data_IF_522167385087
#
_entry.id   IF_522167385087
#
_cell.length_a   1.000
_cell.length_b   1.000
_cell.length_c   1.000
_cell.angle_alpha   90.00
_cell.angle_beta   90.00
_cell.angle_gamma   90.00
#
_symmetry.space_group_name_H-M   'P 1'
#
loop_
_entity.id
_entity.type
_entity.pdbx_description
1 polymer ?
#
# COMPACT_ATOMS: atom_id res chain seq x y z
N UNK A 1 24.20 27.47 15.15
CA UNK A 1 24.69 26.35 14.59
C UNK A 1 23.80 25.30 15.00
N UNK A 2 22.59 25.03 13.97
CA UNK A 2 21.18 23.98 14.66
C UNK A 2 20.62 23.70 12.87
N UNK A 3 21.71 22.61 12.25
CA UNK A 3 21.08 22.25 11.08
C UNK A 3 20.06 20.70 11.51
N UNK A 4 18.94 21.25 12.12
CA UNK A 4 18.34 20.29 11.94
C UNK A 4 17.77 20.00 10.90
N UNK A 5 18.49 18.79 10.06
CA UNK A 5 18.00 18.10 8.53
C UNK A 5 16.93 17.52 9.34
N UNK A 6 16.03 17.88 9.85
CA UNK A 6 14.50 17.06 9.57
C UNK A 6 14.56 17.04 8.21
N UNK A 7 15.36 15.52 7.69
CA UNK A 7 14.44 15.24 6.77
C UNK A 7 13.09 15.04 6.77
N UNK A 8 12.22 15.82 6.49
CA UNK A 8 10.65 15.60 6.41
C UNK A 8 10.91 15.16 4.73
N UNK A 9 11.29 13.07 5.08
CA UNK A 9 11.38 12.72 4.05
C UNK A 9 10.01 12.50 3.00
N UNK A 10 9.81 13.82 2.05
CA UNK A 10 8.90 13.87 1.20
C UNK A 10 7.86 12.88 1.27
N UNK A 11 6.77 12.80 2.47
CA UNK A 11 6.28 11.36 3.07
C UNK A 11 4.69 11.28 2.30
N UNK A 12 4.78 12.20 0.91
CA UNK A 12 4.06 12.91 -0.05
C UNK A 12 4.51 12.73 -1.09
N UNK A 13 5.68 12.70 -1.94
CA UNK A 13 6.01 12.43 -2.98
C UNK A 13 6.36 11.15 -3.46
N UNK A 14 6.39 9.95 -3.24
CA UNK A 14 6.57 8.82 -3.35
C UNK A 14 4.93 8.33 -3.17
N UNK A 15 4.39 6.97 -3.72
CA UNK A 15 3.74 6.15 -4.17
C UNK A 15 4.10 5.07 -2.87
N UNK A 16 3.40 4.72 -1.69
CA UNK A 16 3.63 3.47 -1.06
C UNK A 16 2.84 2.23 -1.23
N UNK A 17 3.88 1.39 -1.31
CA UNK A 17 3.09 0.11 -1.82
C UNK A 17 3.60 -0.91 -0.79
N UNK A 18 2.59 -1.67 0.01
CA UNK A 18 3.24 -2.68 1.30
C UNK A 18 2.28 -3.89 0.56
N UNK A 19 3.12 -4.69 0.65
CA UNK A 19 2.92 -6.27 -0.01
C UNK A 19 2.17 -6.78 1.11
N UNK A 20 1.75 -7.90 1.10
CA UNK A 20 1.07 -9.24 2.17
C UNK A 20 2.24 -9.50 3.07
N UNK A 21 3.43 -9.32 2.80
CA UNK A 21 4.62 -9.74 3.16
C UNK A 21 4.84 -9.13 4.66
N UNK A 22 4.63 -7.74 4.30
CA UNK A 22 4.90 -6.29 4.98
C UNK A 22 6.16 -5.45 4.69
N UNK A 23 6.64 -5.87 3.39
CA UNK A 23 7.41 -5.35 2.83
C UNK A 23 6.56 -3.91 2.38
N UNK A 24 7.86 -2.72 2.17
CA UNK A 24 7.01 -1.37 1.83
C UNK A 24 8.16 -1.14 0.82
N UNK A 25 7.55 -1.01 -0.74
CA UNK A 25 8.11 -0.65 -2.19
C UNK A 25 7.50 0.55 -1.92
N UNK A 26 8.45 1.81 -2.20
CA UNK A 26 8.10 3.18 -2.83
C UNK A 26 8.71 3.64 -4.12
N UNK A 27 7.70 4.12 -4.73
CA UNK A 27 7.70 4.22 -6.07
C UNK A 27 7.84 6.10 -6.16
N UNK A 28 8.83 6.90 -6.72
CA UNK A 28 8.94 7.96 -6.59
C UNK A 28 8.20 8.25 -8.29
N UNK A 29 8.47 7.66 -9.39
CA UNK A 29 7.23 7.72 -10.60
C UNK A 29 6.30 7.14 -10.87
N UNK A 30 5.31 7.77 -11.62
CA UNK A 30 3.84 6.94 -11.70
C UNK A 30 3.96 5.70 -12.20
N UNK A 31 3.65 5.04 -11.97
CA UNK A 31 3.54 3.30 -11.95
C UNK A 31 2.61 2.86 -11.86
N UNK A 32 2.25 2.32 -13.10
CA UNK A 32 0.49 1.88 -13.42
C UNK A 32 0.19 0.43 -12.51
N UNK A 33 -0.83 0.61 -11.62
CA UNK A 33 -0.74 -1.17 -11.09
C UNK A 33 -0.96 -2.48 -11.92
N UNK A 34 -1.02 -2.17 -12.95
CA UNK A 34 -0.86 -3.43 -13.90
C UNK A 34 0.41 -3.82 -14.20
N UNK A 35 1.08 -2.87 -13.96
CA UNK A 35 2.54 -2.97 -13.79
C UNK A 35 3.50 -3.96 -12.82
N UNK A 36 2.75 -3.73 -11.37
CA UNK A 36 2.42 -4.37 -10.41
C UNK A 36 2.07 -5.56 -10.37
N UNK A 37 0.88 -5.99 -10.72
CA UNK A 37 -0.15 -7.03 -11.22
C UNK A 37 0.90 -7.71 -12.06
N UNK A 38 2.03 -7.38 -12.84
CA UNK A 38 2.57 -8.74 -13.63
C UNK A 38 3.58 -8.87 -13.07
N UNK A 39 4.44 -8.73 -11.71
CA UNK A 39 5.10 -9.15 -10.71
C UNK A 39 4.54 -9.98 -10.28
N UNK A 40 3.40 -9.58 -9.54
CA UNK A 40 2.60 -10.38 -8.30
C UNK A 40 1.09 -10.81 -9.43
N UNK A 41 1.23 -11.50 -9.62
CA UNK A 41 0.01 -12.20 -10.94
C UNK A 41 -1.19 -12.63 -10.08
N UNK A 42 -1.24 -13.22 -8.55
CA UNK A 42 -2.02 -13.63 -7.84
C UNK A 42 -2.55 -12.95 -6.97
N UNK A 43 -2.12 -11.54 -7.48
CA UNK A 43 -2.78 -10.55 -5.92
C UNK A 43 -3.21 -9.57 -6.87
N UNK A 44 -3.88 -8.80 -6.11
CA UNK A 44 -4.45 -7.21 -6.58
C UNK A 44 -4.09 -6.22 -5.28
N UNK A 45 -3.95 -5.01 -5.67
CA UNK A 45 -3.66 -3.50 -5.33
C UNK A 45 -4.85 -3.16 -5.04
N UNK A 46 -4.89 -2.81 -3.90
CA UNK A 46 -6.00 -1.59 -3.10
C UNK A 46 -5.97 -0.69 -2.61
N UNK A 47 -6.31 0.68 -2.39
CA UNK A 47 -6.25 2.29 -1.83
C UNK A 47 -6.63 1.33 -0.34
N UNK A 48 -5.83 1.62 0.57
CA UNK A 48 -6.10 1.94 1.78
C UNK A 48 -7.16 2.93 2.81
N UNK A 49 -7.14 4.21 1.74
CA UNK A 49 -8.33 5.01 2.20
C UNK A 49 -9.91 4.42 1.31
N UNK A 50 -9.87 3.37 0.88
CA UNK A 50 -11.09 2.93 0.18
C UNK A 50 -11.48 1.44 1.30
N UNK A 51 -10.64 0.69 2.24
CA UNK A 51 -10.14 -0.31 2.74
C UNK A 51 -11.68 -0.29 4.03
N UNK A 52 -12.86 -0.56 4.12
CA UNK A 52 -13.89 -0.66 5.03
C UNK A 52 -13.87 -1.85 5.75
N UNK A 53 -14.14 -1.57 7.14
CA UNK A 53 -14.54 -3.17 7.74
C UNK A 53 -16.07 -3.81 7.41
N UNK A 54 -15.74 -5.07 7.00
CA UNK A 54 -16.95 -5.23 7.02
C UNK A 54 -17.86 -5.47 5.62
N UNK A 55 -16.78 -4.41 4.76
CA UNK A 55 -17.04 -4.00 3.17
C UNK A 55 -15.85 -4.93 2.11
N UNK A 56 -16.27 -5.21 1.16
CA UNK A 56 -15.19 -5.84 0.36
C UNK A 56 -14.28 -5.12 -0.41
N UNK A 57 -12.83 -5.58 -0.20
CA UNK A 57 -11.82 -5.07 -0.52
C UNK A 57 -12.05 -4.47 -1.83
N UNK A 58 -12.42 -3.81 -2.59
CA UNK A 58 -11.83 -3.22 -4.13
C UNK A 58 -10.69 -3.18 -4.21
N UNK A 59 -10.58 -3.75 -5.59
CA UNK A 59 -8.94 -3.56 -6.41
C UNK A 59 -9.18 -2.25 -7.35
N UNK A 60 -7.91 -1.45 -6.82
CA UNK A 60 -7.93 -0.17 -8.14
C UNK A 60 -7.94 -1.23 -9.54
N UNK A 61 -8.38 -0.08 -10.19
CA UNK A 61 -8.18 -0.52 -11.58
C UNK A 61 -6.74 -0.55 -12.00
N UNK A 62 -6.30 -1.82 -13.07
CA UNK A 62 -4.72 -1.98 -13.72
C UNK A 62 -4.09 -0.70 -14.53
N UNK A 63 -5.32 -0.05 -15.28
CA UNK A 63 -4.59 1.08 -16.00
C UNK A 63 -4.70 2.35 -15.37
N UNK A 64 -4.77 2.28 -13.76
CA UNK A 64 -4.74 3.36 -12.99
C UNK A 64 -3.18 3.71 -12.38
N UNK A 65 -2.64 4.54 -12.25
CA UNK A 65 -1.80 4.88 -11.55
C UNK A 65 -1.26 4.93 -10.11
N UNK A 66 -0.25 4.83 -9.70
CA UNK A 66 -0.03 4.72 -8.10
C UNK A 66 0.01 5.96 -7.77
N UNK A 67 -0.70 7.05 -6.74
CA UNK A 67 -1.07 8.63 -6.52
C UNK A 67 0.62 8.47 -5.50
N UNK A 68 1.06 9.58 -6.01
CA UNK A 68 2.28 9.91 -4.83
C UNK A 68 1.16 10.85 -3.34
N UNK A 69 1.81 9.90 -2.31
CA UNK A 69 1.63 10.05 -0.69
C UNK A 69 0.23 9.75 -0.54
N UNK A 70 -0.15 8.31 -1.51
CA UNK A 70 -1.25 7.56 -1.08
C UNK A 70 -0.50 6.25 -0.92
N UNK A 71 -1.33 5.53 -0.02
CA UNK A 71 -1.22 4.38 0.29
C UNK A 71 -1.80 2.98 0.17
N UNK A 72 -0.81 1.95 -0.76
CA UNK A 72 -1.55 1.46 -1.55
C UNK A 72 -1.15 -0.06 -1.11
N UNK A 73 -2.31 -1.46 -0.93
CA UNK A 73 -1.68 -2.73 -0.45
C UNK A 73 -1.66 -3.74 -1.31
N UNK A 74 -1.31 -5.33 -1.35
CA UNK A 74 -1.00 -5.94 -2.25
C UNK A 74 -1.79 -6.96 -1.83
N UNK A 75 -3.02 -7.47 -2.16
CA UNK A 75 -3.27 -8.82 -1.52
C UNK A 75 -3.26 -9.75 -1.85
N UNK A 76 -3.43 -11.06 -1.84
CA UNK A 76 -3.94 -12.06 -2.57
C UNK A 76 -5.17 -11.99 -2.94
N UNK A 77 -5.37 -12.42 -4.15
CA UNK A 77 -7.27 -12.55 -4.79
C UNK A 77 -7.58 -13.58 -3.82
N UNK A 78 -7.40 -14.42 -3.44
CA UNK A 78 -8.07 -15.29 -2.08
C UNK A 78 -8.97 -14.25 -0.94
N UNK A 79 -8.69 -12.91 -0.73
CA UNK A 79 -9.70 -12.19 -0.49
C UNK A 79 -10.19 -10.91 -1.12
N UNK A 80 -10.16 -11.26 -2.58
CA UNK A 80 -10.90 -10.41 -3.18
C UNK A 80 -12.22 -11.10 -3.36
N UNK A 81 -13.40 -10.03 -3.03
CA UNK A 81 -14.66 -10.80 -2.88
C UNK A 81 -15.02 -11.25 -1.00
N UNK A 82 -14.07 -10.80 -0.69
CA UNK A 82 -14.42 -11.64 0.92
C UNK A 82 -14.44 -10.46 1.65
N UNK A 83 -15.43 -10.10 2.73
CA UNK A 83 -15.05 -9.41 3.92
C UNK A 83 -13.58 -9.12 4.52
N UNK A 84 -13.00 -8.24 5.13
CA UNK A 84 -12.42 -8.24 6.04
C UNK A 84 -12.54 -8.11 7.28
N UNK A 85 -11.62 -9.27 7.91
CA UNK A 85 -12.08 -9.30 9.55
C UNK A 85 -11.27 -8.14 10.04
N UNK A 86 -11.70 -7.90 11.68
CA UNK A 86 -10.98 -7.01 12.13
C UNK A 86 -9.64 -7.53 12.50
N UNK A 87 -9.10 -8.63 12.34
CA UNK A 87 -7.84 -9.13 12.73
C UNK A 87 -6.92 -9.10 11.41
N UNK A 88 -8.01 -9.47 10.53
CA UNK A 88 -7.01 -9.34 9.51
C UNK A 88 -6.34 -7.42 8.84
N UNK A 89 -7.15 -6.76 8.72
CA UNK A 89 -7.06 -5.76 8.79
C UNK A 89 -6.54 -5.15 10.02
N UNK A 90 -6.40 -5.21 11.30
CA UNK A 90 -5.20 -5.07 12.47
C UNK A 90 -3.78 -5.98 11.58
N UNK A 91 -3.80 -6.83 11.05
CA UNK A 91 -2.26 -6.98 10.81
C UNK A 91 -1.62 -6.36 9.32
N UNK A 92 -2.69 -5.71 8.76
CA UNK A 92 -2.05 -5.08 7.55
C UNK A 92 -1.76 -3.89 8.06
N UNK A 93 -3.05 -3.53 8.94
CA UNK A 93 -2.34 -2.21 9.52
C UNK A 93 -0.81 -1.72 10.00
N UNK A 94 -0.65 -2.79 11.30
CA UNK A 94 0.83 -3.43 11.98
C UNK A 94 1.69 -3.29 10.85
N UNK A 95 1.89 -3.97 9.63
CA UNK A 95 2.33 -4.69 8.72
C UNK A 95 3.15 -3.50 7.90
N UNK A 96 1.48 -2.60 7.93
CA UNK A 96 2.14 -0.59 7.19
C UNK A 96 2.79 0.14 8.37
N UNK A 97 2.62 0.02 9.54
CA UNK A 97 3.33 0.66 10.45
C UNK A 97 4.81 0.41 10.42
N UNK A 98 5.05 -1.42 10.89
CA UNK A 98 6.12 -2.13 10.98
C UNK A 98 7.03 -1.26 9.68
N UNK A 99 6.41 -1.48 8.04
CA UNK A 99 6.75 -1.35 6.95
C UNK A 99 7.18 0.81 6.97
N UNK A 100 6.52 1.39 7.43
CA UNK A 100 6.79 2.86 7.58
C UNK A 100 7.58 3.44 8.59
N UNK A 101 7.78 2.53 9.35
CA UNK A 101 8.84 2.77 10.15
C UNK A 101 10.24 2.72 10.33
N UNK A 102 10.01 1.79 9.21
CA UNK A 102 11.84 1.19 8.66
C UNK A 102 12.02 1.87 7.54
N UNK A 103 11.50 2.68 6.66
CA UNK A 103 11.67 3.73 5.72
C UNK A 103 11.99 4.92 6.60
N UNK A 104 12.16 5.39 7.42
CA UNK A 104 12.24 6.80 8.04
C UNK A 104 13.11 6.58 8.66
#
# INVERSE_FOLDING_TARGET
MGACVSRECTRGDSAKLILFDGTLQEFSTPVKVWQILQKYPSSFVCNSDEMDFDDAVSAVSGNEELRPGQLYFVLPLTWLNHPLRAEEMAALAVKASSALTKSG
#
